data_IF_229921993112
#
_entry.id   IF_229921993112
#
_cell.length_a   1.000
_cell.length_b   1.000
_cell.length_c   1.000
_cell.angle_alpha   90.00
_cell.angle_beta   90.00
_cell.angle_gamma   90.00
#
_symmetry.space_group_name_H-M   'P 1'
#
loop_
_entity.id
_entity.type
_entity.pdbx_description
1 polymer ?
#
# COMPACT_ATOMS: atom_id res chain seq x y z
N UNK A 1 43.63 60.16 28.65
CA UNK A 1 43.84 58.86 28.14
C UNK A 1 43.02 58.13 29.00
N UNK A 2 41.80 57.65 28.38
CA UNK A 2 41.48 57.29 27.09
C UNK A 2 39.98 56.83 27.06
N UNK A 3 39.37 57.76 25.79
CA UNK A 3 37.84 57.53 25.56
C UNK A 3 37.83 55.65 25.28
N UNK A 4 36.74 55.61 25.91
CA UNK A 4 35.48 54.44 25.03
C UNK A 4 35.11 54.40 23.87
N UNK A 5 35.71 54.38 22.85
CA UNK A 5 34.29 53.82 21.56
C UNK A 5 33.94 52.33 21.79
N UNK A 6 32.69 52.93 21.16
CA UNK A 6 32.69 51.13 21.06
C UNK A 6 31.91 50.60 20.23
N UNK A 7 32.33 49.36 20.07
CA UNK A 7 32.75 48.55 18.83
C UNK A 7 31.69 48.12 18.61
N UNK A 8 31.54 47.92 16.59
CA UNK A 8 30.20 47.70 15.69
C UNK A 8 30.16 46.29 15.90
N UNK A 9 28.65 46.25 15.94
CA UNK A 9 28.48 44.43 16.11
C UNK A 9 28.53 43.98 14.38
N UNK A 10 28.71 42.74 14.44
CA UNK A 10 29.08 41.84 13.02
C UNK A 10 27.73 41.85 12.57
N UNK A 11 28.09 41.49 11.25
CA UNK A 11 27.07 41.87 9.89
C UNK A 11 26.26 40.30 10.33
N UNK A 12 24.66 40.22 10.12
CA UNK A 12 24.28 39.08 9.97
C UNK A 12 23.92 38.66 8.77
N UNK A 13 24.16 37.09 8.76
CA UNK A 13 24.48 36.48 8.14
C UNK A 13 23.05 36.50 6.75
N UNK A 14 23.52 36.51 5.36
CA UNK A 14 22.14 36.68 3.98
C UNK A 14 21.44 35.25 4.58
N UNK A 15 19.98 35.81 4.55
CA UNK A 15 19.06 35.08 4.54
C UNK A 15 19.11 34.75 3.24
N UNK A 16 19.51 33.68 3.24
CA UNK A 16 18.99 32.15 1.99
C UNK A 16 18.23 31.27 2.10
N UNK A 17 16.71 31.53 2.28
CA UNK A 17 15.66 30.70 2.15
C UNK A 17 15.98 29.67 0.86
N UNK A 18 16.96 28.81 0.75
CA UNK A 18 17.20 27.23 0.16
C UNK A 18 15.86 27.08 0.30
N UNK A 19 14.38 26.93 -0.88
CA UNK A 19 13.44 25.80 -0.72
C UNK A 19 13.96 24.92 -0.81
N UNK A 20 13.72 24.49 0.39
CA UNK A 20 13.57 22.77 0.71
C UNK A 20 13.31 21.91 -0.72
N UNK A 21 13.63 20.55 -1.02
CA UNK A 21 13.42 19.74 -1.44
C UNK A 21 12.05 18.87 -0.91
N UNK A 22 11.43 19.31 0.14
CA UNK A 22 10.67 18.59 0.81
C UNK A 22 9.50 20.01 1.07
N UNK A 23 9.00 21.09 -0.04
CA UNK A 23 8.34 22.18 0.44
C UNK A 23 7.10 21.38 0.30
N UNK A 24 6.52 21.35 0.97
CA UNK A 24 4.88 20.64 1.09
C UNK A 24 4.08 20.83 0.41
N UNK A 25 4.01 20.22 -0.56
CA UNK A 25 2.71 20.22 -1.86
C UNK A 25 1.64 20.60 -1.43
N UNK A 26 0.99 22.12 -2.21
CA UNK A 26 -0.06 22.68 -1.23
C UNK A 26 -1.34 21.77 -0.99
N UNK A 27 -1.98 22.02 0.14
CA UNK A 27 -2.67 20.81 0.72
C UNK A 27 -3.73 21.40 0.09
N UNK A 28 -4.36 21.94 -0.87
CA UNK A 28 -5.46 22.24 -1.38
C UNK A 28 -5.54 21.96 -2.79
N UNK A 29 -4.87 21.12 -3.37
CA UNK A 29 -4.81 20.43 -4.87
C UNK A 29 -6.16 19.19 -4.55
N UNK A 30 -6.71 18.27 -4.92
CA UNK A 30 -7.16 17.05 -4.68
C UNK A 30 -5.93 16.37 -5.38
N UNK A 31 -4.98 15.00 -4.25
CA UNK A 31 -4.33 14.39 -4.34
C UNK A 31 -5.00 13.57 -5.38
N UNK A 32 -4.07 13.24 -7.04
CA UNK A 32 -4.68 12.47 -8.05
C UNK A 32 -4.93 10.86 -7.03
N UNK A 33 -5.78 10.18 -7.67
CA UNK A 33 -5.73 9.00 -7.16
C UNK A 33 -4.59 8.25 -7.24
N UNK A 34 -4.08 7.45 -6.26
CA UNK A 34 -2.74 7.58 -6.21
C UNK A 34 -2.67 5.92 -6.83
N UNK A 35 -3.07 5.00 -6.35
CA UNK A 35 -3.10 3.39 -7.26
C UNK A 35 -4.43 2.97 -7.78
N UNK A 36 -5.34 3.01 -6.68
CA UNK A 36 -6.77 1.95 -7.23
C UNK A 36 -7.79 3.13 -7.01
N UNK A 37 -8.56 2.74 -8.29
CA UNK A 37 -9.80 3.70 -8.54
C UNK A 37 -10.73 4.38 -7.26
N UNK A 38 -10.94 5.13 -7.70
CA UNK A 38 -12.13 5.78 -6.79
C UNK A 38 -13.23 5.33 -6.56
N UNK A 39 -13.94 4.79 -7.92
CA UNK A 39 -15.20 3.83 -7.85
C UNK A 39 -14.74 2.47 -7.26
N UNK A 40 -14.07 2.23 -6.90
CA UNK A 40 -13.51 0.90 -6.00
C UNK A 40 -14.74 0.33 -5.60
N UNK A 41 -15.30 -0.75 -5.97
CA UNK A 41 -16.64 -1.00 -5.61
C UNK A 41 -15.86 -2.69 -4.47
N UNK A 42 -15.93 -3.79 -5.06
CA UNK A 42 -15.40 -5.07 -5.06
C UNK A 42 -13.75 -5.15 -4.51
N UNK A 43 -13.19 -5.49 -2.88
CA UNK A 43 -11.78 -5.94 -2.50
C UNK A 43 -11.87 -7.56 -2.71
N UNK A 44 -11.24 -8.21 -3.54
CA UNK A 44 -10.62 -9.43 -3.05
C UNK A 44 -9.42 -9.43 -1.85
N UNK A 45 -9.46 -10.54 -1.13
CA UNK A 45 -8.72 -10.86 0.11
C UNK A 45 -7.86 -11.75 -0.41
N UNK A 46 -6.76 -12.05 -0.67
CA UNK A 46 -5.96 -13.30 -0.73
C UNK A 46 -5.28 -13.92 0.20
N UNK A 47 -5.71 -14.86 1.03
CA UNK A 47 -5.31 -14.80 2.28
C UNK A 47 -5.90 -14.06 3.78
N UNK A 48 -6.26 -15.31 4.65
CA UNK A 48 -6.83 -15.39 6.03
C UNK A 48 -6.03 -14.63 7.37
N UNK A 49 -4.97 -14.87 7.31
CA UNK A 49 -3.91 -14.50 8.37
C UNK A 49 -4.15 -13.31 9.03
N UNK A 50 -3.24 -12.93 9.94
CA UNK A 50 -3.39 -12.11 10.79
C UNK A 50 -3.45 -10.74 10.41
N UNK A 51 -2.96 -10.54 9.10
CA UNK A 51 -2.67 -9.02 8.56
C UNK A 51 -4.41 -8.29 7.87
N UNK A 52 -5.15 -9.84 7.36
CA UNK A 52 -6.16 -9.42 6.75
C UNK A 52 -6.88 -8.60 7.00
N UNK A 53 -7.91 -8.99 8.30
CA UNK A 53 -8.50 -7.81 8.74
C UNK A 53 -7.78 -6.65 8.82
N UNK A 54 -6.86 -6.45 9.12
CA UNK A 54 -5.99 -4.79 9.01
C UNK A 54 -6.38 -4.19 7.60
N UNK A 55 -5.74 -5.16 6.21
CA UNK A 55 -5.62 -4.78 5.47
C UNK A 55 -7.37 -4.42 4.78
N UNK A 56 -8.33 -5.34 5.15
CA UNK A 56 -9.57 -5.19 4.64
C UNK A 56 -9.85 -3.58 5.58
N UNK A 57 -9.69 -3.13 6.74
CA UNK A 57 -10.26 -1.85 7.43
C UNK A 57 -9.43 -0.95 6.59
N UNK A 58 -7.65 -1.11 6.23
CA UNK A 58 -7.04 0.04 6.10
C UNK A 58 -7.70 0.49 4.18
N UNK A 59 -7.95 -0.84 3.46
CA UNK A 59 -8.34 -0.33 1.98
C UNK A 59 -10.02 -0.04 1.89
N UNK A 60 -10.60 -0.07 2.93
CA UNK A 60 -12.15 0.49 3.50
C UNK A 60 -11.79 1.64 4.04
N UNK A 61 -10.67 1.85 4.43
CA UNK A 61 -11.02 3.72 5.45
C UNK A 61 -10.53 4.61 4.18
N UNK A 62 -9.39 4.26 2.99
CA UNK A 62 -9.18 4.70 2.27
C UNK A 62 -10.27 4.51 0.82
N UNK A 63 -11.22 3.33 0.81
CA UNK A 63 -11.99 3.41 -0.27
C UNK A 63 -13.27 2.87 0.37
N UNK A 64 -13.98 3.94 1.20
CA UNK A 64 -15.47 3.45 1.59
C UNK A 64 -16.94 3.22 0.53
N UNK A 65 -15.89 3.51 -0.61
CA UNK A 65 -17.77 2.90 -1.69
C UNK A 65 -16.87 1.38 -1.74
N UNK A 66 -16.26 0.33 -1.02
CA UNK A 66 -16.13 -0.36 -1.19
C UNK A 66 -17.56 -1.38 -0.31
N UNK A 67 -18.67 -1.74 -0.86
CA UNK A 67 -19.06 -2.65 -0.78
C UNK A 67 -19.35 -4.17 -0.57
N UNK A 68 -18.30 -5.04 -1.28
CA UNK A 68 -18.36 -6.25 -1.17
C UNK A 68 -16.73 -6.93 -0.49
N UNK A 69 -16.28 -7.53 0.34
CA UNK A 69 -15.37 -8.16 0.36
C UNK A 69 -15.33 -9.83 0.33
N UNK A 70 -14.82 -10.24 -0.53
CA UNK A 70 -14.42 -11.63 -1.24
C UNK A 70 -12.94 -11.97 -0.40
N UNK A 71 -12.96 -13.07 0.54
CA UNK A 71 -12.20 -13.35 1.21
C UNK A 71 -11.97 -15.04 0.51
N UNK A 72 -10.49 -15.28 -0.31
CA UNK A 72 -10.13 -16.62 -0.39
C UNK A 72 -9.09 -16.88 0.18
N UNK A 73 -8.78 -18.26 0.54
CA UNK A 73 -7.38 -18.77 1.23
C UNK A 73 -7.84 -19.98 1.02
N UNK A 74 -6.49 -20.73 0.86
CA UNK A 74 -5.85 -22.34 0.81
C UNK A 74 -6.61 -23.28 1.55
N UNK A 75 -7.23 -22.77 2.55
CA UNK A 75 -8.16 -23.30 3.87
C UNK A 75 -9.26 -22.62 3.98
N UNK A 76 -10.31 -23.05 2.91
CA UNK A 76 -11.52 -22.18 3.04
C UNK A 76 -12.21 -22.20 4.16
N UNK A 77 -11.92 -23.15 5.31
CA UNK A 77 -12.23 -23.24 6.58
C UNK A 77 -12.06 -21.28 7.41
N UNK A 78 -11.19 -21.37 6.76
CA UNK A 78 -10.35 -20.05 7.54
C UNK A 78 -10.70 -18.97 7.25
N UNK A 79 -10.85 -19.08 5.72
CA UNK A 79 -11.47 -17.61 5.18
C UNK A 79 -13.15 -17.83 5.22
N UNK A 80 -13.57 -18.50 5.32
CA UNK A 80 -15.00 -18.51 6.18
C UNK A 80 -15.76 -17.73 7.51
N UNK A 81 -14.65 -18.66 8.12
CA UNK A 81 -14.53 -17.92 9.61
C UNK A 81 -14.32 -16.46 9.81
N UNK A 82 -13.18 -15.89 8.71
CA UNK A 82 -12.84 -14.43 8.84
C UNK A 82 -14.28 -13.64 8.25
N UNK A 83 -14.60 -14.09 7.18
CA UNK A 83 -15.92 -13.21 6.75
C UNK A 83 -17.29 -12.91 7.82
N UNK A 84 -17.47 -14.65 8.42
CA UNK A 84 -17.93 -14.66 9.27
C UNK A 84 -18.01 -13.47 10.61
N UNK A 85 -16.69 -13.46 10.86
CA UNK A 85 -16.09 -12.56 12.20
C UNK A 85 -16.10 -10.80 11.88
N UNK A 86 -15.85 -10.40 10.38
CA UNK A 86 -15.71 -9.54 10.24
C UNK A 86 -17.30 -9.00 10.02
N UNK A 87 -18.50 -10.19 9.20
CA UNK A 87 -19.56 -9.36 9.39
C UNK A 87 -20.85 -9.55 10.83
N UNK A 88 -20.03 -9.74 11.72
CA UNK A 88 -20.62 -10.01 12.96
C UNK A 88 -19.80 -8.46 13.67
N UNK A 89 -18.80 -8.03 13.33
CA UNK A 89 -17.90 -6.53 13.78
C UNK A 89 -19.03 -5.93 13.30
N UNK A 90 -19.22 -5.61 12.27
CA UNK A 90 -20.24 -4.48 11.46
C UNK A 90 -20.87 -4.93 11.54
N UNK A 91 -22.26 -5.64 11.84
CA UNK A 91 -23.43 -5.36 12.27
C UNK A 91 -23.85 -5.05 14.03
N UNK A 92 -22.62 -4.83 14.81
CA UNK A 92 -22.86 -3.95 15.53
C UNK A 92 -22.56 -2.51 15.78
N UNK A 93 -22.14 -2.06 14.87
CA UNK A 93 -21.85 -0.17 14.37
C UNK A 93 -22.77 0.05 13.46
N UNK A 94 -23.22 0.59 13.77
CA UNK A 94 -24.03 1.53 12.59
C UNK A 94 -23.66 2.54 11.38
N UNK A 95 -23.57 1.64 10.30
CA UNK A 95 -23.44 2.21 8.93
C UNK A 95 -22.65 1.42 8.09
N UNK A 96 -23.93 1.16 7.48
CA UNK A 96 -22.94 0.22 5.35
C UNK A 96 -23.18 -0.86 5.76
N UNK A 97 -23.78 -1.79 5.25
CA UNK A 97 -23.68 -3.13 4.76
C UNK A 97 -22.65 -3.66 3.87
N UNK A 98 -21.50 -3.55 4.55
CA UNK A 98 -20.88 -4.39 3.61
C UNK A 98 -21.15 -6.12 3.53
N UNK A 99 -20.91 -6.27 2.15
CA UNK A 99 -21.38 -7.52 2.20
C UNK A 99 -19.81 -8.82 2.27
N UNK A 100 -19.50 -9.51 2.81
CA UNK A 100 -18.51 -10.38 3.38
C UNK A 100 -18.98 -11.70 3.25
N UNK A 101 -17.94 -12.24 2.30
CA UNK A 101 -18.03 -13.48 1.65
C UNK A 101 -16.80 -14.44 1.33
N UNK A 102 -17.35 -15.25 1.33
CA UNK A 102 -15.44 -16.12 0.74
C UNK A 102 -15.83 -16.90 -0.22
N UNK A 103 -14.78 -17.02 -0.97
CA UNK A 103 -14.35 -17.79 -2.44
C UNK A 103 -13.99 -19.39 -2.31
N UNK A 104 -13.76 -20.27 -3.13
CA UNK A 104 -13.19 -21.34 -2.81
C UNK A 104 -12.29 -21.31 -3.57
N UNK A 105 -12.91 -21.11 -4.60
CA UNK A 105 -12.10 -20.97 -6.09
C UNK A 105 -11.30 -19.82 -6.45
N UNK A 106 -9.86 -19.60 -5.90
CA UNK A 106 -9.36 -18.27 -6.38
C UNK A 106 -9.48 -17.39 -7.62
N UNK A 107 -9.39 -18.41 -8.81
CA UNK A 107 -9.98 -17.72 -10.18
C UNK A 107 -11.14 -17.55 -10.20
N UNK A 108 -12.07 -17.72 -10.00
CA UNK A 108 -13.25 -17.37 -10.22
C UNK A 108 -13.87 -15.66 -9.52
N UNK A 109 -12.70 -15.48 -8.54
CA UNK A 109 -12.67 -14.16 -7.89
C UNK A 109 -11.47 -12.81 -8.06
N UNK A 110 -11.08 -13.29 -8.30
CA UNK A 110 -9.62 -12.66 -8.45
C UNK A 110 -9.95 -11.08 -9.90
N UNK A 111 -10.89 -11.37 -11.11
CA UNK A 111 -11.58 -10.64 -11.97
C UNK A 111 -13.02 -9.88 -11.26
N UNK A 112 -13.13 -10.36 -10.44
CA UNK A 112 -13.92 -9.26 -9.81
C UNK A 112 -13.58 -8.07 -9.26
N UNK A 113 -12.23 -8.11 -8.54
CA UNK A 113 -11.69 -7.66 -7.67
C UNK A 113 -11.37 -6.27 -8.23
N UNK A 114 -11.84 -4.74 -7.96
CA UNK A 114 -11.16 -3.35 -8.62
C UNK A 114 -9.85 -3.57 -7.18
N UNK A 115 -9.68 -3.83 -6.06
CA UNK A 115 -8.72 -4.08 -5.24
C UNK A 115 -8.23 -5.38 -5.19
N UNK A 116 -7.16 -5.89 -5.39
CA UNK A 116 -6.87 -7.55 -5.32
C UNK A 116 -5.74 -7.28 -3.77
N UNK A 117 -6.01 -8.04 -2.86
CA UNK A 117 -4.89 -7.34 -1.31
C UNK A 117 -4.31 -9.02 -1.31
N UNK A 118 -2.99 -9.34 -1.19
CA UNK A 118 -2.41 -10.45 -1.20
C UNK A 118 -1.16 -10.22 0.50
N UNK A 119 -2.14 -11.18 1.29
CA UNK A 119 -0.85 -11.60 2.48
C UNK A 119 -0.89 -12.96 2.70
N UNK A 120 0.29 -13.29 2.20
CA UNK A 120 0.70 -15.04 2.45
C UNK A 120 1.74 -15.22 1.96
N UNK A 121 1.98 -16.30 2.88
CA UNK A 121 3.39 -16.70 3.11
C UNK A 121 3.97 -17.57 1.93
N UNK A 122 3.10 -17.51 0.53
CA UNK A 122 3.33 -18.79 -0.48
C UNK A 122 5.07 -18.51 -1.22
N UNK A 123 5.34 -19.68 -1.50
CA UNK A 123 6.51 -19.92 -2.55
C UNK A 123 6.37 -19.90 -4.35
N UNK A 124 5.07 -20.02 -4.34
CA UNK A 124 4.53 -20.35 -5.87
C UNK A 124 3.41 -19.02 -6.05
N UNK A 125 3.41 -18.24 -6.90
CA UNK A 125 2.69 -17.33 -7.35
C UNK A 125 0.88 -17.47 -6.90
N UNK A 126 0.19 -16.94 -6.88
CA UNK A 126 -1.21 -17.80 -6.48
C UNK A 126 -1.99 -16.31 -6.89
N UNK A 127 -1.78 -15.36 -7.33
CA UNK A 127 -2.66 -14.13 -8.19
C UNK A 127 -1.64 -14.36 -9.51
N UNK A 128 -2.60 -14.58 -10.57
CA UNK A 128 -2.38 -14.80 -11.91
C UNK A 128 -2.88 -13.47 -12.68
N UNK A 129 -1.67 -12.44 -13.12
CA UNK A 129 -1.53 -11.53 -13.87
C UNK A 129 -3.09 -11.32 -14.85
N UNK A 130 -2.85 -12.55 -15.62
CA UNK A 130 -4.07 -12.89 -16.76
C UNK A 130 -5.39 -12.68 -16.42
N UNK A 131 -5.72 -12.86 -14.99
CA UNK A 131 -6.88 -13.27 -14.20
C UNK A 131 -7.10 -11.59 -13.69
N UNK A 132 -6.14 -10.77 -13.13
CA UNK A 132 -6.55 -9.67 -13.06
C UNK A 132 -7.24 -8.48 -14.35
N UNK A 133 -8.63 -8.16 -14.04
CA UNK A 133 -9.15 -7.12 -14.80
C UNK A 133 -8.15 -6.00 -14.72
N UNK A 134 -8.59 -5.17 -16.11
CA UNK A 134 -8.54 -4.15 -16.66
C UNK A 134 -8.87 -2.93 -15.64
N UNK A 135 -7.77 -2.30 -15.10
CA UNK A 135 -8.44 -0.83 -13.79
C UNK A 135 -8.50 -1.60 -12.22
N UNK A 136 -7.64 -3.27 -12.47
CA UNK A 136 -7.20 -2.92 -10.89
C UNK A 136 -6.35 -2.50 -10.61
N UNK A 137 -6.25 -2.73 -8.91
CA UNK A 137 -4.95 -2.26 -8.24
C UNK A 137 -4.73 -3.70 -7.50
N UNK A 138 -3.07 -3.88 -7.51
CA UNK A 138 -2.68 -5.60 -7.04
C UNK A 138 -2.17 -4.61 -5.60
N UNK A 139 -2.16 -5.08 -4.50
CA UNK A 139 -1.35 -5.36 -3.39
C UNK A 139 -0.72 -6.07 -2.89
N UNK A 140 0.40 -6.11 -2.32
CA UNK A 140 1.23 -7.19 -1.88
C UNK A 140 2.29 -6.95 -0.96
N UNK A 141 1.70 -7.96 0.02
CA UNK A 141 2.18 -7.54 1.37
C UNK A 141 2.49 -8.92 1.98
N UNK A 142 2.29 -10.11 1.36
CA UNK A 142 2.95 -11.15 2.60
C UNK A 142 4.32 -11.66 2.02
N UNK A 143 4.92 -11.39 0.99
CA UNK A 143 6.19 -11.82 0.46
C UNK A 143 7.47 -10.70 0.88
N UNK A 144 8.15 -11.08 2.06
CA UNK A 144 9.52 -10.14 2.38
C UNK A 144 11.01 -11.08 2.16
N UNK A 145 11.07 -12.00 1.53
CA UNK A 145 11.99 -12.94 1.22
C UNK A 145 12.20 -13.06 -0.14
N UNK A 146 13.42 -13.65 -0.56
CA UNK A 146 13.58 -13.55 -2.13
C UNK A 146 12.67 -15.02 -2.53
N UNK A 147 12.34 -16.19 -1.24
CA UNK A 147 11.68 -17.10 -2.29
C UNK A 147 10.20 -17.14 -1.68
N UNK A 148 9.68 -16.31 -1.22
CA UNK A 148 8.24 -16.06 -1.08
C UNK A 148 7.88 -15.70 -2.39
N UNK A 149 6.66 -15.44 -2.86
CA UNK A 149 6.43 -14.95 -4.58
C UNK A 149 4.12 -15.29 -4.06
N UNK A 150 3.91 -13.96 -4.50
CA UNK A 150 2.62 -13.57 -4.07
C UNK A 150 1.58 -13.75 -5.51
N UNK A 151 2.49 -13.32 -6.33
CA UNK A 151 2.02 -13.30 -7.63
C UNK A 151 3.02 -13.20 -8.65
N UNK A 152 2.44 -13.80 -10.01
CA UNK A 152 3.80 -13.99 -11.21
C UNK A 152 4.11 -12.63 -11.90
N UNK A 153 4.56 -13.37 -13.08
CA UNK A 153 5.42 -11.83 -13.67
C UNK A 153 4.43 -11.31 -14.81
N UNK A 154 3.22 -12.17 -15.24
CA UNK A 154 2.27 -11.10 -15.95
C UNK A 154 1.63 -10.39 -14.85
N UNK A 155 1.84 -10.65 -13.91
CA UNK A 155 1.18 -9.30 -12.77
C UNK A 155 1.67 -8.23 -12.97
N UNK A 156 3.35 -8.39 -12.83
CA UNK A 156 4.25 -7.09 -12.65
C UNK A 156 4.36 -6.81 -14.36
N UNK A 157 4.28 -7.26 -15.21
CA UNK A 157 4.71 -6.76 -16.77
C UNK A 157 3.37 -6.40 -16.87
N UNK A 158 1.76 -6.78 -16.80
CA UNK A 158 0.89 -5.63 -17.31
C UNK A 158 0.68 -4.73 -15.99
N UNK A 159 1.19 -4.49 -14.91
CA UNK A 159 0.79 -3.22 -13.80
C UNK A 159 1.88 -2.71 -14.05
N UNK A 160 1.55 -1.57 -13.67
CA UNK A 160 2.65 -0.30 -13.10
C UNK A 160 2.75 -0.66 -11.36
N UNK A 161 4.15 -1.14 -11.63
CA UNK A 161 4.62 -0.92 -10.47
C UNK A 161 5.16 -0.35 -9.19
N UNK A 162 4.93 -0.19 -8.09
CA UNK A 162 5.60 0.73 -6.90
C UNK A 162 5.86 -0.14 -6.13
N UNK A 163 6.81 0.32 -4.91
CA UNK A 163 7.44 -0.20 -4.23
C UNK A 163 6.76 0.80 -2.68
N UNK A 164 6.97 0.60 -1.01
CA UNK A 164 7.04 1.20 0.04
C UNK A 164 8.51 1.36 -0.20
N UNK A 165 9.22 0.93 -0.39
CA UNK A 165 10.82 1.39 -0.28
C UNK A 165 11.92 0.88 -1.26
N UNK A 166 12.85 1.09 -1.41
CA UNK A 166 13.74 1.06 -2.67
C UNK A 166 14.15 -1.15 -2.46
N UNK A 167 14.39 -1.18 -1.23
CA UNK A 167 14.82 -2.16 -0.50
C UNK A 167 13.79 -4.05 -1.04
N UNK A 168 12.68 -3.42 -1.62
CA UNK A 168 11.99 -4.04 -2.04
C UNK A 168 12.13 -4.84 -3.19
N UNK A 169 12.64 -4.11 -4.09
CA UNK A 169 13.74 -4.60 -5.27
C UNK A 169 14.55 -5.91 -5.22
N UNK A 170 15.56 -5.93 -3.88
CA UNK A 170 16.29 -6.73 -3.58
C UNK A 170 15.60 -8.00 -2.53
N UNK A 171 14.68 -7.61 -1.57
CA UNK A 171 13.99 -8.60 -0.66
C UNK A 171 12.73 -9.45 -1.59
N UNK A 172 11.72 -8.56 -2.56
CA UNK A 172 10.46 -9.13 -2.71
C UNK A 172 10.91 -10.39 -3.81
N UNK A 173 10.80 -11.57 -3.30
CA UNK A 173 10.87 -12.05 -4.60
C UNK A 173 10.07 -12.53 -5.59
N UNK A 174 8.53 -12.23 -5.93
CA UNK A 174 8.38 -11.73 -7.36
C UNK A 174 9.61 -11.01 -7.96
N UNK A 175 10.03 -9.31 -7.29
CA UNK A 175 10.03 -8.46 -8.29
C UNK A 175 11.73 -9.12 -8.38
N UNK A 176 12.39 -9.45 -7.53
CA UNK A 176 13.84 -10.23 -7.47
C UNK A 176 13.79 -11.00 -8.60
N UNK A 177 12.86 -12.57 -8.94
CA UNK A 177 12.47 -13.24 -9.73
C UNK A 177 12.16 -13.06 -11.10
N UNK A 178 11.60 -11.86 -11.26
CA UNK A 178 11.18 -11.16 -12.48
C UNK A 178 12.61 -10.44 -13.25
N UNK A 179 13.47 -9.87 -12.11
CA UNK A 179 14.41 -9.28 -12.68
C UNK A 179 15.58 -10.20 -13.47
N UNK A 180 15.52 -11.35 -12.41
CA UNK A 180 16.66 -12.62 -12.62
C UNK A 180 16.39 -13.12 -14.10
N UNK A 181 14.51 -13.45 -14.39
CA UNK A 181 14.24 -13.61 -15.51
C UNK A 181 13.85 -13.13 -16.89
N UNK A 182 14.11 -11.77 -16.69
CA UNK A 182 14.19 -10.54 -17.20
C UNK A 182 12.79 -9.95 -17.92
N UNK A 183 11.53 -10.53 -17.08
CA UNK A 183 10.19 -10.19 -17.58
C UNK A 183 9.88 -8.89 -17.17
N UNK A 184 10.44 -8.22 -16.05
CA UNK A 184 10.78 -6.81 -15.91
C UNK A 184 12.50 -6.50 -15.49
N UNK A 185 12.46 -4.91 -15.48
CA UNK A 185 13.87 -4.82 -15.07
C UNK A 185 13.98 -3.85 -13.69
N UNK A 186 14.80 -3.41 -12.45
CA UNK A 186 14.51 -2.84 -11.88
C UNK A 186 14.30 -1.14 -12.12
N UNK A 187 14.39 -0.74 -13.39
CA UNK A 187 13.92 0.33 -13.83
C UNK A 187 12.21 0.92 -13.93
N UNK A 188 11.79 -0.23 -14.19
CA UNK A 188 10.39 -0.52 -14.39
C UNK A 188 9.61 -0.55 -13.04
N UNK A 189 10.32 -0.31 -11.97
CA UNK A 189 9.80 0.12 -11.12
C UNK A 189 9.60 1.42 -10.74
N UNK A 190 8.15 2.36 -10.67
CA UNK A 190 7.74 3.83 -11.43
C UNK A 190 8.29 4.57 -10.25
N UNK A 191 8.35 3.72 -8.85
CA UNK A 191 8.50 5.05 -7.58
C UNK A 191 7.77 3.84 -6.22
N UNK A 192 8.66 4.59 -4.98
CA UNK A 192 8.28 4.69 -3.94
C UNK A 192 6.79 5.34 -3.29
N UNK A 193 6.84 4.60 -1.92
CA UNK A 193 5.93 4.98 -1.43
C UNK A 193 5.94 6.60 -1.05
N UNK A 194 6.87 7.37 -0.67
CA UNK A 194 7.13 8.57 -0.21
C UNK A 194 7.28 9.21 -1.49
N UNK A 195 7.83 8.73 -2.83
CA UNK A 195 7.74 9.43 -4.09
C UNK A 195 6.04 9.69 -4.67
N UNK A 196 5.34 8.55 -3.87
CA UNK A 196 4.05 8.89 -4.29
C UNK A 196 3.23 9.73 -3.78
N UNK A 197 3.79 9.75 -2.16
CA UNK A 197 3.14 10.83 -0.96
C UNK A 197 3.70 12.06 -1.36
N UNK A 198 4.96 12.27 -2.18
CA UNK A 198 5.28 13.85 -2.25
C UNK A 198 4.85 14.37 -3.32
N UNK A 199 4.24 13.48 -4.51
CA UNK A 199 3.87 13.52 -5.69
C UNK A 199 4.90 13.79 -6.40
N UNK A 200 6.33 13.26 -6.54
CA UNK A 200 7.53 13.15 -7.27
C UNK A 200 7.01 11.93 -8.63
N UNK A 201 6.29 11.19 -8.02
CA UNK A 201 5.87 10.16 -9.19
C UNK A 201 3.82 10.12 -9.35
N UNK A 202 3.87 9.95 -10.65
CA UNK A 202 2.36 9.64 -10.94
C UNK A 202 1.68 8.67 -10.44
N UNK A 203 1.08 8.14 -10.12
CA UNK A 203 0.32 6.23 -9.58
C UNK A 203 -0.53 5.87 -10.23
N UNK A 204 -1.60 6.11 -10.62
CA UNK A 204 -2.32 5.66 -12.02
C UNK A 204 -2.58 6.58 -12.83
N UNK A 205 -2.59 6.53 -14.16
CA UNK A 205 -2.59 7.23 -15.22
C UNK A 205 -3.80 7.15 -15.93
N UNK A 206 -4.49 6.13 -15.76
CA UNK A 206 -5.52 5.80 -16.51
C UNK A 206 -6.51 4.77 -15.95
N UNK A 207 -7.88 4.79 -16.21
CA UNK A 207 -8.98 3.96 -15.59
C UNK A 207 -8.84 2.49 -15.65
N UNK A 208 -7.96 2.41 -17.29
CA UNK A 208 -7.47 0.75 -17.40
C UNK A 208 -6.79 0.04 -16.88
N UNK A 209 -5.35 0.69 -16.37
CA UNK A 209 -4.02 0.56 -15.56
C UNK A 209 -4.17 -0.22 -15.00
N UNK A 210 -3.82 -1.49 -15.08
CA UNK A 210 -3.14 -2.06 -13.83
C UNK A 210 -2.34 -1.72 -12.65
N UNK A 211 -2.34 -1.44 -11.40
CA UNK A 211 -1.28 -0.90 -10.60
C UNK A 211 -0.88 -1.91 -9.58
N UNK A 212 0.14 -2.05 -9.46
CA UNK A 212 1.19 -3.11 -8.40
C UNK A 212 1.55 -2.56 -7.23
N UNK A 213 1.43 -2.45 -6.12
CA UNK A 213 1.82 -2.34 -4.40
C UNK A 213 2.64 -3.47 -4.47
N UNK A 214 3.41 -3.44 -3.89
CA UNK A 214 4.63 -4.17 -3.31
C UNK A 214 5.04 -3.51 -1.88
N UNK A 215 4.89 -4.20 -0.49
CA UNK A 215 5.45 -3.80 0.69
C UNK A 215 6.40 -5.57 0.87
N UNK A 216 7.54 -4.45 1.67
CA UNK A 216 8.76 -5.60 1.96
C UNK A 216 8.03 -5.12 4.25
N UNK A 217 7.92 -4.08 4.26
CA UNK A 217 7.55 -3.47 5.67
C UNK A 217 9.16 -2.54 5.53
N UNK A 218 9.46 -1.53 6.94
CA UNK A 218 10.32 -0.87 6.94
C UNK A 218 10.28 -0.52 8.35
N UNK A 219 11.42 -0.63 9.02
CA UNK A 219 11.83 -0.18 10.57
C UNK A 219 11.18 1.22 10.78
N UNK A 220 10.88 1.72 9.79
CA UNK A 220 10.20 3.35 9.53
C UNK A 220 9.22 3.56 10.11
N UNK A 221 8.22 2.74 9.16
CA UNK A 221 6.59 2.66 9.48
C UNK A 221 6.76 2.25 10.58
N UNK A 222 7.29 1.28 11.53
CA UNK A 222 7.00 0.47 12.73
C UNK A 222 7.06 1.98 14.16
N UNK A 223 8.62 2.47 13.61
CA UNK A 223 8.61 3.51 14.36
C UNK A 223 7.81 4.30 14.40
N UNK A 224 6.95 5.16 13.57
CA UNK A 224 6.02 6.13 13.21
C UNK A 224 4.59 5.51 13.81
N UNK A 225 4.56 4.24 13.84
CA UNK A 225 3.48 3.53 14.82
C UNK A 225 3.34 3.66 16.08
N UNK A 226 5.11 2.96 16.61
CA UNK A 226 5.53 2.61 17.64
C UNK A 226 5.02 4.84 18.44
N UNK A 227 5.80 5.51 17.86
CA UNK A 227 5.54 7.00 18.30
C UNK A 227 4.04 7.40 17.82
N UNK A 228 3.15 7.24 17.24
CA UNK A 228 1.69 6.96 17.45
C UNK A 228 0.85 6.56 18.73
N UNK A 229 1.22 5.39 19.10
CA UNK A 229 0.79 5.15 19.79
C UNK A 229 1.19 5.20 21.30
N UNK A 230 2.47 5.58 21.50
CA UNK A 230 3.16 6.05 22.51
C UNK A 230 2.44 7.42 22.57
N UNK A 231 2.10 8.39 21.92
CA UNK A 231 1.72 9.94 21.70
C UNK A 231 0.37 9.44 22.40
N UNK A 232 -0.36 8.96 21.56
CA UNK A 232 -2.14 9.02 21.67
C UNK A 232 -2.10 7.99 22.91
N UNK A 233 -1.16 7.65 24.07
CA UNK A 233 -1.60 7.28 25.02
C UNK A 233 -0.93 8.05 25.78
N UNK A 234 0.30 8.80 25.89
CA UNK A 234 0.27 9.84 27.05
C UNK A 234 -0.70 11.44 26.91
N UNK A 235 -1.16 11.31 25.63
CA UNK A 235 -2.31 12.23 25.09
C UNK A 235 -3.50 11.99 25.29
N UNK A 236 -3.75 10.69 25.89
CA UNK A 236 -5.04 10.62 26.47
C UNK A 236 -5.24 9.77 27.97
N UNK A 237 -4.33 10.24 29.04
CA UNK A 237 -4.01 9.92 30.13
C UNK A 237 -4.82 10.95 30.49
N UNK A 238 -5.60 11.11 31.43
CA UNK A 238 -6.15 12.03 31.83
C UNK A 238 -5.58 13.31 33.14
#
# INVERSE_FOLDING_TARGET
MSSLTPQPEPPSPPSTARSSPYSEPPLSLPLPPLLSRDDSRVLVMVGSGALAPYLIRAHRSVRPGIEKVIIWNRSAAKARDLARRLAEDEGGTKGGKVIFEHAEVLDEVIGLGDVVSCATSSHDPIVLGKRLKQGAHLDLVGSFIPAMRECDDDALVRGRVFVDFEEAKAEAGELVGAFERGAISPEDVVGTLVDLAGGLKVGRISPEDITVFKSVGTAIVDLLAAQLAYETHISGSP
#
